data_IF_672410901315
#
_entry.id   IF_672410901315
#
_cell.length_a   1.000
_cell.length_b   1.000
_cell.length_c   1.000
_cell.angle_alpha   90.00
_cell.angle_beta   90.00
_cell.angle_gamma   90.00
#
_symmetry.space_group_name_H-M   'P 1'
#
loop_
_entity.id
_entity.type
_entity.pdbx_description
1 polymer ?
#
# COMPACT_ATOMS: atom_id res chain seq x y z
N UNK A 1 -32.14 -28.35 -2.13
CA UNK A 1 -30.63 -27.88 -2.47
C UNK A 1 -30.54 -26.34 -2.68
N UNK A 2 -29.61 -25.46 -1.55
CA UNK A 2 -29.47 -24.24 -1.63
C UNK A 2 -27.63 -24.22 -2.05
N UNK A 3 -27.33 -23.69 -3.54
CA UNK A 3 -26.18 -23.57 -3.97
C UNK A 3 -25.30 -23.07 -3.18
N UNK A 4 -24.60 -22.72 -2.55
CA UNK A 4 -23.75 -22.00 -1.75
C UNK A 4 -23.38 -21.46 -2.49
N UNK A 5 -23.28 -20.08 -2.87
CA UNK A 5 -21.95 -19.78 -4.62
C UNK A 5 -20.79 -19.89 -3.32
N UNK A 6 -19.80 -20.15 -4.21
CA UNK A 6 -18.16 -20.30 -3.50
C UNK A 6 -18.09 -18.66 -2.93
N UNK A 7 -17.16 -18.68 -2.15
CA UNK A 7 -17.32 -17.66 -1.49
C UNK A 7 -16.67 -16.17 -2.65
N UNK A 8 -15.24 -16.75 -3.52
CA UNK A 8 -15.23 -15.69 -4.45
C UNK A 8 -16.14 -14.94 -5.58
N UNK A 9 -17.37 -15.78 -5.67
CA UNK A 9 -18.13 -15.66 -6.16
C UNK A 9 -19.70 -14.42 -5.53
N UNK A 10 -18.99 -14.75 -4.27
CA UNK A 10 -20.16 -13.57 -3.72
C UNK A 10 -20.41 -12.30 -3.98
N UNK A 11 -21.39 -11.49 -4.27
CA UNK A 11 -21.61 -9.97 -4.18
C UNK A 11 -21.07 -9.67 -2.77
N UNK A 12 -20.25 -8.11 -2.85
CA UNK A 12 -19.71 -7.65 -1.94
C UNK A 12 -21.06 -7.20 -0.68
N UNK A 13 -22.13 -7.13 -0.79
CA UNK A 13 -23.36 -6.98 -0.03
C UNK A 13 -23.71 -8.44 0.56
N UNK A 14 -23.75 -9.53 -0.28
CA UNK A 14 -23.84 -10.96 0.06
C UNK A 14 -22.90 -11.41 1.40
N UNK A 15 -21.50 -10.60 1.14
CA UNK A 15 -20.46 -10.76 2.24
C UNK A 15 -20.72 -10.29 3.19
N UNK A 16 -20.90 -8.88 2.66
CA UNK A 16 -21.65 -8.32 4.33
C UNK A 16 -22.80 -8.69 5.44
N UNK A 17 -23.61 -9.24 4.68
CA UNK A 17 -24.45 -10.37 5.02
C UNK A 17 -24.44 -11.19 5.33
N UNK A 18 -23.51 -11.94 4.98
CA UNK A 18 -22.57 -13.37 5.89
C UNK A 18 -21.97 -12.53 6.70
N UNK A 19 -21.36 -11.60 6.92
CA UNK A 19 -20.09 -11.48 8.06
C UNK A 19 -20.99 -10.71 9.46
N UNK A 20 -22.31 -10.44 8.74
CA UNK A 20 -23.40 -10.32 9.97
C UNK A 20 -23.78 -11.31 10.82
N UNK A 21 -24.04 -12.41 10.09
CA UNK A 21 -24.72 -13.29 10.93
C UNK A 21 -23.88 -14.96 10.91
N UNK A 22 -22.30 -14.41 10.50
CA UNK A 22 -21.68 -15.58 10.56
C UNK A 22 -20.45 -15.07 11.20
N UNK A 23 -19.26 -15.97 11.81
CA UNK A 23 -18.29 -15.46 12.32
C UNK A 23 -17.00 -16.37 11.15
N UNK A 24 -16.62 -14.89 10.55
CA UNK A 24 -15.45 -15.18 9.52
C UNK A 24 -14.23 -14.87 9.89
N UNK A 25 -13.23 -16.09 9.73
CA UNK A 25 -11.74 -16.31 9.94
C UNK A 25 -11.20 -14.62 9.12
N UNK A 26 -11.34 -14.56 7.98
CA UNK A 26 -11.09 -13.46 7.14
C UNK A 26 -12.01 -13.21 6.14
N UNK A 27 -11.66 -12.45 5.29
CA UNK A 27 -11.99 -11.88 4.18
C UNK A 27 -11.70 -12.35 2.57
N UNK A 28 -10.58 -12.55 2.78
CA UNK A 28 -9.51 -12.91 2.04
C UNK A 28 -10.43 -14.19 1.07
N UNK A 29 -10.12 -14.13 -0.09
CA UNK A 29 -10.61 -15.14 -1.20
C UNK A 29 -12.20 -14.77 -1.47
N UNK A 30 -12.89 -13.68 -0.52
CA UNK A 30 -14.72 -13.53 -1.05
C UNK A 30 -14.68 -12.39 -2.28
N UNK A 31 -15.89 -12.45 -3.11
CA UNK A 31 -15.85 -11.44 -3.70
C UNK A 31 -14.77 -10.94 -4.71
N UNK A 32 -14.21 -12.13 -5.46
CA UNK A 32 -12.98 -11.19 -6.73
C UNK A 32 -13.37 -10.42 -7.16
N UNK A 33 -12.47 -9.29 -7.77
CA UNK A 33 -12.17 -8.25 -8.15
C UNK A 33 -13.07 -7.33 -7.57
N UNK A 34 -13.46 -7.19 -6.60
CA UNK A 34 -13.95 -6.29 -5.70
C UNK A 34 -12.54 -5.57 -4.80
N UNK A 35 -13.01 -4.54 -4.02
CA UNK A 35 -11.81 -3.83 -3.67
C UNK A 35 -12.01 -4.54 -2.03
N UNK A 36 -11.36 -4.56 -1.26
CA UNK A 36 -11.25 -4.96 0.21
C UNK A 36 -10.53 -3.38 0.60
N UNK A 37 -11.18 -3.05 1.67
CA UNK A 37 -10.68 -1.69 2.06
C UNK A 37 -10.86 -2.41 4.11
N UNK A 38 -9.32 -1.56 4.09
CA UNK A 38 -8.92 -0.91 5.64
C UNK A 38 -9.94 -0.27 6.37
N UNK A 39 -10.13 0.11 7.75
CA UNK A 39 -11.14 0.53 8.57
C UNK A 39 -10.39 1.39 9.57
N UNK A 40 -10.40 2.38 9.83
CA UNK A 40 -9.78 3.78 11.23
C UNK A 40 -11.41 4.40 11.37
N UNK A 41 -12.08 4.52 12.30
CA UNK A 41 -12.74 5.59 12.50
C UNK A 41 -12.04 5.95 13.84
N UNK A 42 -12.29 7.20 14.04
CA UNK A 42 -11.84 8.36 15.32
C UNK A 42 -13.10 9.35 15.24
N UNK A 43 -13.15 9.71 16.97
CA UNK A 43 -13.74 10.76 16.83
C UNK A 43 -13.22 12.19 16.03
N UNK A 44 -14.67 13.18 15.93
CA UNK A 44 -14.47 14.06 14.83
C UNK A 44 -13.19 14.90 14.60
N UNK A 45 -12.72 15.63 16.65
CA UNK A 45 -11.89 16.43 16.60
C UNK A 45 -10.23 15.52 16.01
N UNK A 46 -10.05 14.29 15.83
CA UNK A 46 -8.62 13.89 15.51
C UNK A 46 -8.84 13.51 13.76
N UNK A 47 -10.25 13.88 13.07
CA UNK A 47 -10.39 13.95 11.75
C UNK A 47 -9.18 14.66 11.35
N UNK A 48 -9.02 15.53 11.40
CA UNK A 48 -8.58 16.49 10.69
C UNK A 48 -6.99 16.33 10.87
N UNK A 49 -6.63 15.96 11.70
CA UNK A 49 -5.38 15.37 12.08
C UNK A 49 -5.19 13.59 11.08
N UNK A 50 -5.94 13.16 11.21
CA UNK A 50 -5.37 12.00 10.56
C UNK A 50 -5.59 12.47 8.62
N UNK A 51 -6.47 12.83 8.41
CA UNK A 51 -7.08 13.01 6.85
C UNK A 51 -5.49 13.63 6.59
N UNK A 52 -4.77 15.02 7.36
CA UNK A 52 -3.50 15.45 7.33
C UNK A 52 -2.47 14.54 7.55
N UNK A 53 -2.57 13.29 7.92
CA UNK A 53 -1.43 12.34 8.03
C UNK A 53 -1.31 11.39 7.20
N UNK A 54 -2.86 11.34 6.76
CA UNK A 54 -3.09 10.06 5.80
C UNK A 54 -2.45 10.98 4.11
N UNK A 55 -2.81 12.34 4.06
CA UNK A 55 -1.99 12.92 2.73
C UNK A 55 -0.82 13.09 3.05
N UNK A 56 -0.47 13.55 4.15
CA UNK A 56 1.41 13.30 4.27
C UNK A 56 1.51 11.92 4.25
N UNK A 57 1.33 10.53 3.68
CA UNK A 57 1.41 9.36 4.38
C UNK A 57 0.70 8.44 3.42
N UNK A 58 1.03 9.16 2.05
CA UNK A 58 -0.19 7.71 0.89
C UNK A 58 -0.49 7.29 0.94
N UNK A 59 1.43 6.48 0.58
CA UNK A 59 1.43 4.96 0.16
C UNK A 59 1.18 4.02 1.64
N UNK A 60 1.33 4.63 3.43
CA UNK A 60 0.66 3.20 4.15
C UNK A 60 -0.62 3.94 4.19
N UNK A 61 -1.62 4.81 4.31
CA UNK A 61 -2.80 5.45 4.56
C UNK A 61 -3.48 6.02 2.99
N UNK A 62 -3.34 5.02 2.10
CA UNK A 62 -4.46 5.50 0.54
C UNK A 62 -5.69 5.74 0.90
N UNK A 63 -6.11 6.86 1.68
CA UNK A 63 -7.96 7.35 1.58
C UNK A 63 -8.84 6.55 0.07
N UNK A 64 -9.52 5.79 0.15
CA UNK A 64 -10.26 5.33 -0.40
C UNK A 64 -11.94 5.97 -0.47
N UNK A 65 -12.08 6.18 0.62
CA UNK A 65 -13.20 6.81 1.06
C UNK A 65 -13.38 7.38 2.94
N UNK A 66 -14.30 8.47 2.81
CA UNK A 66 -14.66 9.29 3.97
C UNK A 66 -15.90 8.90 4.70
N UNK A 67 -16.06 8.08 5.40
CA UNK A 67 -17.97 8.67 6.14
C UNK A 67 -17.56 9.59 7.17
N UNK A 68 -18.54 10.86 7.20
CA UNK A 68 -18.65 12.03 8.04
C UNK A 68 -18.88 11.47 9.15
N UNK A 69 -18.88 12.34 10.57
CA UNK A 69 -19.67 12.48 11.48
C UNK A 69 -21.20 11.87 11.44
N UNK A 70 -22.07 11.03 12.08
CA UNK A 70 -22.77 10.34 11.72
C UNK A 70 -23.57 9.68 10.60
N UNK A 71 -22.30 9.69 9.84
CA UNK A 71 -22.62 8.66 8.20
C UNK A 71 -22.20 7.20 8.67
N UNK A 72 -23.05 6.19 7.94
CA UNK A 72 -22.50 4.68 8.45
C UNK A 72 -22.67 4.03 7.31
N UNK A 73 -23.16 4.71 6.13
CA UNK A 73 -22.80 4.51 4.66
C UNK A 73 -22.14 4.85 4.19
N UNK A 74 -22.19 4.34 2.52
CA UNK A 74 -21.74 5.40 1.64
C UNK A 74 -21.67 4.98 -0.08
N UNK A 75 -21.30 4.88 -1.25
CA UNK A 75 -21.43 4.65 -2.24
C UNK A 75 -20.30 3.31 -2.37
N UNK A 76 -19.23 3.06 -1.14
CA UNK A 76 -18.50 1.81 -1.52
C UNK A 76 -19.21 1.05 -0.26
N UNK A 77 -20.06 1.22 0.51
CA UNK A 77 -20.78 0.33 1.29
C UNK A 77 -22.50 0.23 0.85
N UNK A 78 -22.86 0.93 -0.24
CA UNK A 78 -24.07 0.92 -0.63
C UNK A 78 -25.20 -0.01 0.03
N UNK A 79 -26.38 0.68 1.08
CA UNK A 79 -27.58 -0.25 1.67
C UNK A 79 -26.91 -0.95 2.87
N UNK A 80 -25.28 -0.65 3.36
CA UNK A 80 -24.62 -1.50 4.10
C UNK A 80 -24.36 -0.56 5.14
N UNK A 81 -23.94 -0.60 6.46
CA UNK A 81 -23.41 -0.30 7.71
C UNK A 81 -22.18 -0.40 8.51
N UNK A 82 -21.39 0.19 8.19
CA UNK A 82 -19.87 0.24 8.39
C UNK A 82 -19.74 -0.24 10.01
N UNK A 83 -20.77 -0.42 10.88
CA UNK A 83 -20.77 -0.99 12.39
C UNK A 83 -20.69 -2.18 12.34
N UNK A 84 -21.36 -2.91 11.14
CA UNK A 84 -21.80 -4.48 11.53
C UNK A 84 -21.30 -4.82 9.91
N UNK A 85 -20.71 -4.69 9.16
CA UNK A 85 -20.69 -4.79 7.83
C UNK A 85 -18.96 -5.72 7.80
N UNK A 86 -17.89 -5.76 8.67
CA UNK A 86 -16.82 -6.16 8.65
C UNK A 86 -17.04 -7.46 9.62
N UNK A 87 -16.42 -8.34 9.35
CA UNK A 87 -16.36 -9.40 10.20
C UNK A 87 -16.03 -9.24 11.72
N UNK A 88 -15.39 -8.05 12.05
CA UNK A 88 -14.57 -7.85 13.36
C UNK A 88 -13.82 -6.82 13.32
N UNK A 89 -13.97 -6.09 14.59
CA UNK A 89 -13.16 -4.62 14.87
C UNK A 89 -12.39 -4.76 15.72
N UNK A 90 -11.54 -3.99 16.00
CA UNK A 90 -10.65 -3.93 17.03
C UNK A 90 -10.78 -2.34 17.64
N UNK A 91 -10.91 -2.54 19.41
CA UNK A 91 -11.29 -0.98 20.11
C UNK A 91 -10.05 -0.66 20.95
N UNK A 92 -9.67 0.40 20.50
CA UNK A 92 -8.59 1.01 21.05
C UNK A 92 -9.30 2.09 21.60
N UNK A 93 -8.82 2.43 23.35
CA UNK A 93 -8.64 3.72 24.18
C UNK A 93 -7.36 3.64 24.92
N UNK A 94 -6.93 5.06 24.15
CA UNK A 94 -5.42 5.65 25.09
C UNK A 94 -4.73 4.90 23.97
N UNK A 95 -5.12 4.14 22.94
CA UNK A 95 -4.17 3.75 22.46
C UNK A 95 -3.96 1.89 22.57
N UNK A 96 -4.66 1.37 23.58
CA UNK A 96 -4.93 -0.02 24.38
C UNK A 96 -5.97 -0.50 24.01
N UNK A 97 -5.27 -1.66 22.99
CA UNK A 97 -6.39 -2.66 22.82
C UNK A 97 -7.38 -3.30 23.76
N UNK A 98 -8.97 -2.32 24.04
CA UNK A 98 -9.32 -2.98 24.82
C UNK A 98 -10.56 -4.08 24.47
N UNK A 99 -10.58 -4.24 23.71
CA UNK A 99 -12.12 -4.95 22.66
C UNK A 99 -11.91 -5.65 21.47
N UNK A 100 -12.42 -6.62 21.26
CA UNK A 100 -12.26 -7.07 19.88
C UNK A 100 -13.96 -8.12 20.15
N UNK A 101 -14.17 -7.22 18.72
CA UNK A 101 -15.95 -7.12 18.76
C UNK A 101 -16.24 -7.48 17.54
N UNK A 102 -17.32 -8.52 17.47
CA UNK A 102 -18.10 -8.91 15.62
C UNK A 102 -18.81 -7.58 15.20
N UNK A 103 -19.60 -6.83 16.34
CA UNK A 103 -20.55 -5.53 16.28
C UNK A 103 -20.43 -4.42 16.89
N UNK A 104 -19.66 -3.42 16.20
CA UNK A 104 -19.13 -1.81 16.57
C UNK A 104 -19.91 -1.20 16.93
N UNK A 105 -21.12 -1.38 17.06
CA UNK A 105 -22.46 -0.16 17.03
C UNK A 105 -22.71 -0.05 18.25
N UNK A 106 -22.21 -0.59 19.29
CA UNK A 106 -22.07 0.19 20.97
C UNK A 106 -21.08 0.84 21.35
N UNK A 107 -19.96 1.17 20.65
CA UNK A 107 -18.27 1.95 20.30
C UNK A 107 -18.68 3.26 19.62
N UNK A 108 -19.93 3.22 18.90
CA UNK A 108 -19.42 4.17 17.66
C UNK A 108 -20.41 5.31 18.14
N UNK A 109 -19.87 6.15 18.54
CA UNK A 109 -20.26 7.68 19.03
C UNK A 109 -21.19 8.78 17.62
N UNK A 110 -21.28 9.18 17.68
CA UNK A 110 -22.42 10.57 16.53
C UNK A 110 -21.38 10.72 16.15
N UNK A 111 -20.33 11.56 16.79
CA UNK A 111 -19.47 12.14 16.60
C UNK A 111 -18.10 11.44 15.61
N UNK A 112 -18.16 10.29 15.44
CA UNK A 112 -16.91 9.19 14.67
C UNK A 112 -17.23 9.77 13.31
N UNK A 113 -16.02 9.87 12.98
CA UNK A 113 -15.48 10.12 11.12
C UNK A 113 -15.05 8.49 11.17
N UNK A 114 -15.03 8.47 9.65
CA UNK A 114 -14.73 7.04 9.43
C UNK A 114 -13.81 7.05 8.13
N UNK A 115 -12.42 6.54 8.06
CA UNK A 115 -11.51 6.83 7.07
C UNK A 115 -11.91 4.88 6.21
N UNK A 116 -11.78 5.07 5.08
CA UNK A 116 -11.91 3.94 4.74
C UNK A 116 -10.16 4.21 3.17
N UNK A 117 -9.65 2.83 3.64
CA UNK A 117 -8.65 2.85 3.12
C UNK A 117 -7.99 1.76 2.47
N UNK A 118 -7.21 2.09 1.44
CA UNK A 118 -7.00 1.19 0.19
C UNK A 118 -6.49 0.01 0.88
N UNK A 119 -6.46 -1.68 0.70
CA UNK A 119 -6.08 -2.73 0.90
C UNK A 119 -4.65 -3.20 -0.48
N UNK A 120 -3.99 -3.50 0.25
CA UNK A 120 -3.06 -4.11 -0.82
C UNK A 120 -3.71 -5.66 -1.61
N UNK A 121 -4.72 -6.35 -1.27
CA UNK A 121 -5.20 -7.33 -1.99
C UNK A 121 -6.08 -7.27 -3.05
N UNK A 122 -5.83 -6.07 -3.29
CA UNK A 122 -6.69 -5.78 -4.99
C UNK A 122 -5.46 -5.77 -5.96
N UNK A 123 -3.98 -5.70 -5.19
CA UNK A 123 -2.14 -6.22 -6.37
C UNK A 123 -2.11 -7.17 -6.01
N UNK A 124 -2.83 -8.12 -5.27
CA UNK A 124 -2.29 -9.46 -5.21
C UNK A 124 -2.64 -10.47 -6.42
N UNK A 125 -4.01 -9.94 -6.95
CA UNK A 125 -4.19 -10.91 -8.03
C UNK A 125 -3.62 -10.37 -9.43
N UNK A 126 -3.12 -9.29 -9.17
CA UNK A 126 -2.48 -8.63 -10.33
C UNK A 126 -1.21 -9.34 -10.31
N UNK A 127 -0.62 -9.61 -9.12
CA UNK A 127 0.70 -10.54 -9.05
C UNK A 127 0.53 -11.92 -9.82
N UNK A 128 -0.27 -12.36 -9.26
CA UNK A 128 -0.89 -13.85 -9.43
C UNK A 128 -1.30 -14.11 -10.83
N UNK A 129 -1.75 -13.28 -11.51
CA UNK A 129 -2.31 -12.89 -12.89
C UNK A 129 -0.72 -13.15 -14.03
N UNK A 130 0.07 -12.28 -13.49
CA UNK A 130 1.34 -12.47 -13.94
C UNK A 130 2.36 -13.46 -13.41
N UNK A 131 1.95 -14.47 -12.92
CA UNK A 131 2.63 -15.93 -12.49
C UNK A 131 3.43 -15.62 -11.06
N UNK A 132 2.97 -14.54 -10.54
CA UNK A 132 3.99 -14.05 -9.11
C UNK A 132 2.89 -15.39 -8.26
N UNK A 133 3.44 -16.08 -7.87
CA UNK A 133 3.13 -16.70 -6.12
C UNK A 133 3.24 -16.20 -5.05
N UNK A 134 2.31 -16.22 -4.72
CA UNK A 134 1.87 -15.45 -3.14
C UNK A 134 2.21 -16.57 -1.84
N UNK A 135 3.35 -16.91 -1.03
CA UNK A 135 4.16 -18.01 0.09
C UNK A 135 2.54 -17.90 1.01
N UNK A 136 2.17 -16.68 1.37
CA UNK A 136 0.61 -16.58 2.69
C UNK A 136 -0.59 -17.05 1.81
N UNK A 137 -0.84 -16.74 0.56
CA UNK A 137 -1.98 -17.63 0.19
C UNK A 137 -1.82 -19.16 -0.03
N UNK A 138 -0.81 -19.77 -0.66
CA UNK A 138 -0.14 -21.27 -1.07
C UNK A 138 0.21 -21.82 0.28
N UNK A 139 0.05 -21.18 1.46
CA UNK A 139 0.32 -22.12 2.94
C UNK A 139 -1.30 -22.01 3.86
N UNK A 140 -2.03 -21.00 3.10
CA UNK A 140 -3.43 -20.63 4.01
C UNK A 140 -2.77 -19.72 5.10
N UNK A 141 -2.09 -18.88 5.39
CA UNK A 141 -1.90 -17.93 6.49
C UNK A 141 -2.39 -16.51 6.03
N UNK A 142 -1.85 -15.90 7.60
CA UNK A 142 -2.38 -14.18 6.97
C UNK A 142 -0.60 -13.62 6.57
N UNK A 143 -1.03 -12.69 5.76
CA UNK A 143 0.56 -12.01 5.30
C UNK A 143 1.26 -11.47 6.76
N UNK A 144 2.38 -11.95 6.65
CA UNK A 144 3.29 -11.25 7.56
C UNK A 144 3.61 -9.88 7.70
N UNK A 145 3.22 -9.06 8.47
CA UNK A 145 3.05 -7.58 8.42
C UNK A 145 4.39 -7.18 9.51
N UNK A 146 5.23 -5.97 9.75
CA UNK A 146 6.03 -5.79 10.33
C UNK A 146 6.07 -4.21 10.95
N UNK A 147 6.36 -3.90 11.87
CA UNK A 147 6.75 -2.39 12.39
C UNK A 147 7.73 -2.05 12.19
N UNK A 148 8.38 -1.33 11.14
CA UNK A 148 10.05 -0.58 10.61
C UNK A 148 10.36 0.37 11.70
N UNK A 149 11.93 0.65 11.63
CA UNK A 149 12.44 1.25 12.25
C UNK A 149 12.13 3.00 11.04
N UNK A 150 11.02 2.68 10.02
CA UNK A 150 10.95 4.11 9.56
C UNK A 150 9.56 4.88 9.71
N UNK A 151 10.28 6.08 9.80
CA UNK A 151 8.97 6.80 10.16
C UNK A 151 8.24 7.71 9.18
N UNK A 152 6.70 7.43 10.23
CA UNK A 152 5.93 8.33 9.18
C UNK A 152 5.61 9.79 9.41
N UNK A 153 5.69 10.83 8.13
CA UNK A 153 5.32 12.26 8.72
C UNK A 153 4.20 12.41 9.73
N UNK A 154 4.66 12.89 10.63
CA UNK A 154 3.67 13.31 11.78
C UNK A 154 2.63 14.29 11.28
N UNK A 155 1.15 14.21 11.54
CA UNK A 155 0.26 15.33 11.74
C UNK A 155 -0.78 15.26 12.79
N UNK A 156 -0.72 16.79 13.39
CA UNK A 156 -1.05 16.94 14.76
C UNK A 156 -0.64 15.83 15.74
N UNK A 157 -1.88 15.15 16.04
CA UNK A 157 -1.39 14.33 17.28
C UNK A 157 -0.84 12.87 16.69
N UNK A 158 -1.21 12.30 15.13
CA UNK A 158 -0.51 11.01 14.70
C UNK A 158 0.81 11.08 14.13
N UNK A 159 1.08 10.30 14.83
CA UNK A 159 2.75 10.00 14.79
C UNK A 159 2.84 8.20 14.95
N UNK A 160 3.94 7.44 14.48
CA UNK A 160 4.29 6.32 14.44
C UNK A 160 5.50 6.14 13.25
N UNK A 161 5.69 4.02 13.29
CA UNK A 161 6.51 3.87 12.54
C UNK A 161 5.63 3.61 11.14
N UNK A 162 6.32 2.92 10.20
CA UNK A 162 5.81 2.77 8.88
C UNK A 162 5.42 0.91 9.38
N UNK A 163 4.28 0.32 8.72
CA UNK A 163 3.99 -0.97 8.92
C UNK A 163 4.18 -1.49 7.74
N UNK A 164 4.56 -2.60 7.22
CA UNK A 164 5.18 -3.03 6.03
C UNK A 164 4.10 -4.63 6.30
N UNK A 165 4.23 -4.75 4.75
CA UNK A 165 3.04 -5.98 4.54
C UNK A 165 5.01 -6.88 3.46
N UNK A 166 5.06 -8.26 3.93
CA UNK A 166 6.37 -8.81 3.50
C UNK A 166 5.95 -10.07 2.77
N UNK A 167 6.45 -9.79 1.03
CA UNK A 167 5.95 -11.07 0.31
C UNK A 167 7.41 -11.67 -0.02
N UNK A 168 7.52 -12.71 -0.38
CA UNK A 168 8.61 -13.46 -1.10
C UNK A 168 8.58 -13.86 -2.53
N UNK A 169 9.39 -12.79 -3.10
CA UNK A 169 9.24 -12.93 -4.75
C UNK A 169 10.15 -13.10 -5.13
N UNK A 170 10.56 -14.73 -6.45
CA UNK A 170 11.24 -15.06 -6.81
C UNK A 170 12.20 -13.95 -7.35
N UNK A 171 13.26 -14.06 -7.34
CA UNK A 171 14.51 -13.35 -7.49
C UNK A 171 14.31 -12.60 -8.70
N UNK A 172 13.71 -13.51 -9.92
CA UNK A 172 13.95 -12.65 -11.29
C UNK A 172 12.63 -12.31 -11.97
N UNK A 173 12.19 -12.58 -10.41
CA UNK A 173 10.61 -11.92 -11.14
C UNK A 173 10.05 -10.11 -9.92
N UNK A 174 11.22 -9.82 -8.94
CA UNK A 174 11.61 -8.58 -8.29
C UNK A 174 10.85 -7.39 -9.23
N UNK A 175 11.25 -7.08 -10.18
CA UNK A 175 11.45 -6.21 -11.13
C UNK A 175 9.94 -5.93 -11.70
N UNK A 176 9.24 -7.33 -12.20
CA UNK A 176 8.02 -7.38 -12.33
C UNK A 176 7.12 -7.13 -11.03
N UNK A 177 7.05 -7.67 -10.02
CA UNK A 177 6.24 -7.30 -8.48
C UNK A 177 6.20 -5.69 -8.37
N UNK A 178 7.88 -4.94 -8.46
CA UNK A 178 7.85 -3.67 -8.86
C UNK A 178 6.82 -3.18 -9.63
N UNK A 179 7.05 -3.25 -10.90
CA UNK A 179 5.66 -2.46 -12.05
C UNK A 179 4.46 -2.80 -11.92
N UNK A 180 4.35 -3.93 -11.62
CA UNK A 180 3.01 -4.49 -11.50
C UNK A 180 2.34 -3.69 -10.56
N UNK A 181 2.91 -3.77 -8.72
CA UNK A 181 2.37 -3.07 -7.93
C UNK A 181 2.27 -1.62 -8.06
N UNK A 182 3.22 -1.15 -8.69
CA UNK A 182 3.39 0.20 -9.32
C UNK A 182 1.80 1.33 -10.10
N UNK A 183 1.25 0.46 -10.55
CA UNK A 183 0.00 0.63 -11.45
C UNK A 183 -1.14 0.74 -10.28
N UNK A 184 -1.21 0.61 -9.18
CA UNK A 184 -1.99 0.85 -7.80
C UNK A 184 -1.48 1.94 -6.99
N UNK A 185 -1.09 2.97 -7.08
CA UNK A 185 -0.92 3.90 -6.14
C UNK A 185 -1.66 4.24 -5.07
N UNK A 186 -3.43 4.09 -5.42
CA UNK A 186 -4.33 4.27 -3.89
C UNK A 186 -4.41 3.21 -3.33
N UNK A 187 -3.45 2.03 -3.38
CA UNK A 187 -3.51 1.00 -2.77
C UNK A 187 -2.25 0.40 -1.99
N UNK A 188 -1.17 0.96 -1.94
CA UNK A 188 0.02 1.01 -1.64
C UNK A 188 1.04 1.19 -2.44
N UNK A 189 0.46 0.48 -3.76
CA UNK A 189 1.32 1.01 -4.71
C UNK A 189 2.65 0.46 -4.49
N UNK A 190 3.91 0.89 -5.39
CA UNK A 190 4.77 0.30 -5.37
C UNK A 190 5.91 0.09 -3.76
N UNK A 191 6.60 -1.62 -3.70
CA UNK A 191 7.45 -1.97 -2.67
C UNK A 191 7.79 -0.63 -1.95
N UNK A 192 8.30 -0.22 -0.70
CA UNK A 192 8.53 0.49 0.12
C UNK A 192 10.49 -0.37 0.29
N UNK A 193 10.46 -1.35 0.33
CA UNK A 193 12.09 -2.22 0.51
C UNK A 193 12.08 -3.42 -0.48
N UNK A 194 12.79 -3.55 -0.72
CA UNK A 194 13.21 -5.32 -1.02
C UNK A 194 14.55 -5.33 -1.01
N UNK A 195 14.43 -6.46 -0.44
CA UNK A 195 15.50 -7.40 0.07
C UNK A 195 15.99 -7.07 1.31
N UNK A 196 17.20 -7.03 2.10
CA UNK A 196 17.52 -7.07 3.42
C UNK A 196 16.69 -7.19 4.31
N UNK A 197 16.20 -7.00 5.61
CA UNK A 197 15.09 -6.83 6.33
C UNK A 197 15.78 -6.17 7.03
N UNK A 198 16.73 -6.20 7.68
CA UNK A 198 17.75 -5.46 8.83
C UNK A 198 17.51 -3.38 8.53
N UNK A 199 17.65 -3.77 6.97
CA UNK A 199 17.94 -2.14 6.90
C UNK A 199 16.77 -1.45 6.93
N UNK A 200 15.49 -1.71 6.84
CA UNK A 200 14.12 -1.38 7.41
C UNK A 200 13.86 -2.03 9.35
N UNK A 201 14.87 -2.08 10.03
CA UNK A 201 14.68 -2.53 11.66
C UNK A 201 14.26 -3.63 11.57
N UNK A 202 14.08 -4.54 10.63
CA UNK A 202 13.57 -5.92 10.72
C UNK A 202 14.82 -7.14 11.42
N UNK A 203 14.36 -7.90 12.56
CA UNK A 203 15.67 -8.52 12.98
C UNK A 203 15.51 -9.67 12.34
N UNK A 204 14.36 -10.47 12.28
CA UNK A 204 13.84 -11.47 12.33
C UNK A 204 12.69 -11.93 11.69
N UNK A 205 12.79 -12.45 10.21
CA UNK A 205 11.56 -12.62 9.35
C UNK A 205 10.01 -13.80 10.07
N UNK A 206 10.79 -14.83 10.61
CA UNK A 206 9.83 -15.40 11.94
C UNK A 206 8.89 -14.97 12.52
N UNK A 207 9.07 -14.22 13.68
CA UNK A 207 8.14 -12.67 14.44
C UNK A 207 7.76 -11.84 14.02
N UNK A 208 6.88 -11.92 12.85
CA UNK A 208 6.33 -10.98 12.24
C UNK A 208 5.16 -10.18 13.72
N UNK A 209 5.22 -9.26 13.48
CA UNK A 209 4.14 -8.15 14.31
C UNK A 209 2.75 -8.26 14.41
N UNK A 210 2.18 -8.37 13.05
CA UNK A 210 0.86 -8.85 12.92
C UNK A 210 0.75 -9.99 11.47
N UNK A 211 0.12 -10.67 11.92
CA UNK A 211 -0.14 -12.05 10.91
C UNK A 211 0.58 -13.40 10.80
N UNK A 212 0.83 -13.98 10.02
CA UNK A 212 1.11 -14.88 10.39
C UNK A 212 2.95 -15.14 9.76
N UNK A 213 3.58 -15.74 9.94
CA UNK A 213 5.68 -15.76 9.56
C UNK A 213 5.16 -17.16 8.59
N UNK A 214 5.77 -16.63 7.37
CA UNK A 214 5.74 -17.65 6.41
C UNK A 214 6.84 -18.10 5.81
N UNK A 215 7.00 -19.81 5.43
CA UNK A 215 7.95 -20.38 4.44
C UNK A 215 8.99 -19.17 3.28
N UNK A 216 9.95 -18.86 3.37
CA UNK A 216 10.69 -17.97 2.29
C UNK A 216 11.43 -19.02 1.46
N UNK A 217 10.97 -19.66 0.44
CA UNK A 217 11.44 -20.41 -0.61
C UNK A 217 12.93 -20.02 -1.21
N UNK A 218 13.92 -21.15 -1.42
CA UNK A 218 15.46 -20.34 -2.15
C UNK A 218 14.63 -20.01 -3.32
N UNK A 219 16.05 -18.68 -3.73
CA UNK A 219 16.01 -18.25 -4.51
C UNK A 219 15.05 -16.86 -4.37
N UNK A 220 13.86 -16.50 -3.63
CA UNK A 220 13.35 -15.72 -3.13
C UNK A 220 13.88 -14.48 -2.08
N UNK A 221 13.26 -13.58 -3.16
CA UNK A 221 13.35 -12.23 -1.76
C UNK A 221 12.59 -11.40 -0.92
N UNK A 222 12.33 -11.56 -0.01
CA UNK A 222 11.74 -10.66 0.74
C UNK A 222 11.30 -9.36 0.29
N UNK A 223 9.66 -8.94 -0.04
CA UNK A 223 9.81 -7.61 -0.92
C UNK A 223 8.50 -7.12 0.02
N UNK A 224 8.69 -6.14 0.53
CA UNK A 224 8.42 -5.06 1.44
C UNK A 224 7.15 -3.78 0.92
N UNK A 225 5.53 -4.21 1.20
CA UNK A 225 4.66 -2.82 0.68
C UNK A 225 4.24 -2.49 1.94
N UNK A 226 3.71 -1.30 1.92
CA UNK A 226 3.26 0.07 2.87
C UNK A 226 1.97 -0.82 3.28
N UNK A 227 1.39 -0.97 4.23
CA UNK A 227 0.62 -2.07 4.89
C UNK A 227 -0.63 -0.99 5.75
N UNK A 228 -1.96 -1.16 5.43
CA UNK A 228 -3.06 -0.45 5.76
C UNK A 228 -3.02 -0.97 7.30
N UNK A 229 -2.36 -1.70 8.03
CA UNK A 229 -1.64 -1.65 9.43
C UNK A 229 -1.38 -0.57 10.06
N UNK A 230 -0.57 0.42 9.31
CA UNK A 230 0.00 1.26 9.67
C UNK A 230 -0.75 2.68 10.53
N UNK A 231 -1.78 2.59 10.05
CA UNK A 231 -3.05 3.31 11.09
C UNK A 231 -3.06 2.44 12.34
N UNK A 232 -3.33 1.10 12.87
CA UNK A 232 -3.29 0.59 13.92
C UNK A 232 -2.35 0.55 14.81
N UNK A 233 -0.96 0.66 14.35
CA UNK A 233 0.26 1.38 14.72
C UNK A 233 0.55 2.81 15.24
N UNK A 234 0.23 3.69 14.35
CA UNK A 234 -0.01 4.88 14.45
C UNK A 234 -1.00 5.52 16.19
N UNK A 235 -2.41 4.57 15.85
CA UNK A 235 -3.50 4.90 16.90
C UNK A 235 -2.67 4.25 18.43
N UNK A 236 -1.76 3.26 18.73
CA UNK A 236 -1.43 2.39 19.68
C UNK A 236 0.04 3.53 20.27
N UNK A 237 0.43 4.22 19.04
CA UNK A 237 1.76 5.29 19.74
C UNK A 237 0.92 5.99 20.02
N UNK A 238 -0.03 7.31 19.22
CA UNK A 238 -0.88 8.58 19.07
C UNK A 238 -1.92 8.44 19.79
N UNK A 239 -1.95 7.51 20.96
CA UNK A 239 -2.70 7.28 22.16
C UNK A 239 -4.33 8.09 22.04
N UNK A 240 -4.74 8.03 20.98
CA UNK A 240 -6.41 8.76 20.68
C UNK A 240 -7.35 8.22 21.97
N UNK A 241 -8.08 9.45 22.23
CA UNK A 241 -9.48 8.61 23.42
C UNK A 241 -9.92 7.44 23.07
N UNK A 242 -10.34 7.33 21.72
CA UNK A 242 -11.19 6.00 20.97
C UNK A 242 -10.34 5.94 19.41
N UNK A 243 -10.18 4.84 19.39
CA UNK A 243 -10.16 4.29 17.48
C UNK A 243 -10.83 3.52 17.21
N UNK A 244 -11.88 2.85 16.68
CA UNK A 244 -12.57 1.40 15.80
C UNK A 244 -11.02 1.53 14.82
N UNK A 245 -10.68 0.23 14.60
CA UNK A 245 -10.21 -0.50 13.30
C UNK A 245 -11.04 -1.71 13.12
N UNK A 246 -10.72 -2.26 11.87
CA UNK A 246 -10.94 -4.05 11.86
C UNK A 246 -10.09 -4.73 12.07
N UNK A 247 -10.10 -6.03 12.37
CA UNK A 247 -9.28 -7.54 12.89
C UNK A 247 -8.70 -7.38 11.81
N UNK A 248 -7.00 -7.40 11.89
CA UNK A 248 -6.16 -7.89 10.75
C UNK A 248 -6.77 -9.48 10.10
N UNK A 249 -6.58 -8.99 8.68
CA UNK A 249 -7.16 -10.47 7.92
C UNK A 249 -8.94 -10.30 7.43
N UNK A 250 -9.60 -8.80 8.65
CA UNK A 250 -11.31 -9.38 8.17
C UNK A 250 -11.40 -7.77 7.87
N UNK A 251 -11.38 -7.28 6.50
CA UNK A 251 -11.70 -5.38 5.98
C UNK A 251 -12.83 -5.78 5.41
N UNK A 252 -13.39 -4.71 5.25
CA UNK A 252 -14.80 -4.39 4.37
C UNK A 252 -14.67 -4.70 3.06
N UNK A 253 -15.47 -5.53 2.95
CA UNK A 253 -15.71 -5.89 1.25
C UNK A 253 -16.41 -4.72 0.72
N UNK A 254 -15.98 -3.97 -0.39
CA UNK A 254 -16.57 -2.93 -0.67
C UNK A 254 -17.12 -3.23 -2.45
N UNK A 255 -18.35 -2.17 -2.58
CA UNK A 255 -19.10 -1.99 -3.78
C UNK A 255 -18.21 -1.60 -5.13
N UNK A 256 -16.89 -1.36 -4.64
CA UNK A 256 -15.70 -0.69 -5.82
C UNK A 256 -15.04 -2.01 -6.52
N UNK A 257 -14.60 -1.92 -8.03
CA UNK A 257 -13.67 -2.67 -8.36
C UNK A 257 -12.64 -2.43 -8.09
N UNK A 258 -11.51 -3.39 -8.04
CA UNK A 258 -10.29 -3.20 -7.91
C UNK A 258 -9.56 -3.01 -9.43
N UNK A 259 -9.82 -2.85 -10.48
CA UNK A 259 -9.80 -2.10 -11.68
C UNK A 259 -9.92 -0.50 -11.54
N UNK A 260 -10.76 -0.08 -10.94
CA UNK A 260 -10.93 1.33 -10.55
C UNK A 260 -9.87 1.70 -10.00
N UNK A 261 -9.15 1.22 -9.64
CA UNK A 261 -7.87 1.71 -8.55
C UNK A 261 -6.85 1.47 -9.55
N UNK A 262 -6.76 1.05 -11.01
CA UNK A 262 -5.35 0.77 -11.72
C UNK A 262 -5.09 2.20 -12.54
N UNK A 263 -3.94 2.26 -12.43
CA UNK A 263 -3.54 3.53 -13.17
C UNK A 263 -2.17 2.96 -14.12
N UNK A 264 -2.03 3.32 -15.45
CA UNK A 264 -3.57 4.03 -15.97
C UNK A 264 -4.85 2.90 -16.01
N UNK A 265 -6.03 3.33 -16.35
CA UNK A 265 -6.99 2.50 -16.09
C UNK A 265 -7.14 2.03 -17.18
N UNK A 266 -7.11 0.45 -17.06
CA UNK A 266 -7.85 -0.68 -18.32
C UNK A 266 -8.66 -0.05 -19.11
N UNK A 267 -8.17 -0.41 -20.51
CA UNK A 267 -9.00 0.14 -21.50
C UNK A 267 -8.73 1.80 -21.80
N UNK A 268 -8.54 2.40 -21.04
CA UNK A 268 -8.49 3.99 -21.47
C UNK A 268 -7.27 4.03 -22.70
N UNK A 269 -7.46 3.63 -23.82
CA UNK A 269 -6.99 4.18 -24.72
C UNK A 269 -6.83 5.77 -24.76
N UNK A 270 -5.78 6.24 -24.19
CA UNK A 270 -4.74 7.56 -24.88
C UNK A 270 -4.96 7.92 -25.68
N UNK A 271 -6.29 8.16 -26.42
CA UNK A 271 -6.49 8.70 -28.03
C UNK A 271 -5.99 10.35 -27.74
N UNK A 272 -4.44 10.14 -28.07
CA UNK A 272 -3.58 11.14 -28.80
C UNK A 272 -4.38 11.56 -29.99
N UNK A 273 -5.54 12.21 -30.28
CA UNK A 273 -5.85 13.22 -30.96
C UNK A 273 -4.66 13.82 -31.15
N UNK A 274 -3.65 13.72 -31.81
CA UNK A 274 -2.97 15.02 -32.54
C UNK A 274 -3.50 15.73 -33.36
N UNK A 275 -3.65 17.09 -32.81
CA UNK A 275 -4.56 17.42 -34.13
C UNK A 275 -4.00 17.29 -35.48
N UNK A 276 -4.58 16.93 -36.75
CA UNK A 276 -3.65 16.65 -37.95
C UNK A 276 -3.76 17.52 -39.25
N UNK A 277 -3.94 18.63 -38.26
CA UNK A 277 -4.20 19.70 -38.67
C UNK A 277 -2.79 21.00 -39.03
N UNK A 278 -1.48 19.97 -38.40
CA UNK A 278 -0.39 20.73 -37.82
C UNK A 278 0.81 19.97 -39.07
N UNK A 279 0.45 19.01 -39.50
CA UNK A 279 1.16 18.58 -40.89
C UNK A 279 0.58 18.93 -42.57
N UNK A 280 0.79 19.73 -42.64
CA UNK A 280 0.60 20.90 -44.01
C UNK A 280 2.49 21.40 -44.30
N UNK A 281 3.17 19.96 -44.99
CA UNK A 281 4.82 20.28 -45.57
C UNK A 281 4.55 21.54 -46.64
N UNK A 282 4.57 22.84 -45.75
CA UNK A 282 5.11 24.03 -46.70
C UNK A 282 5.86 24.77 -45.61
N UNK A 283 6.63 24.14 -44.60
CA UNK A 283 8.53 24.49 -44.59
C UNK A 283 9.33 23.79 -44.91
N UNK A 284 10.71 23.60 -45.63
CA UNK A 284 11.35 23.02 -45.83
C UNK A 284 12.49 23.10 -44.09
N UNK A 285 11.74 22.63 -43.47
CA UNK A 285 13.07 22.49 -42.06
C UNK A 285 13.50 20.80 -41.90
N UNK A 286 15.11 21.27 -41.89
CA UNK A 286 16.00 20.42 -41.87
C UNK A 286 15.98 19.46 -41.01
N UNK A 287 17.36 18.27 -40.52
CA UNK A 287 17.09 16.60 -39.47
C UNK A 287 17.02 17.44 -38.31
N UNK A 288 17.31 18.44 -37.59
CA UNK A 288 17.49 19.16 -36.26
C UNK A 288 16.12 18.87 -35.71
N UNK A 289 15.31 19.55 -36.45
CA UNK A 289 13.77 20.13 -35.77
C UNK A 289 12.90 18.53 -35.27
N UNK A 290 13.20 17.37 -35.76
CA UNK A 290 12.01 16.36 -35.31
C UNK A 290 12.54 16.24 -33.60
N UNK A 291 13.49 15.77 -33.22
CA UNK A 291 14.45 15.44 -32.22
C UNK A 291 13.95 16.71 -30.97
N UNK A 292 13.23 17.46 -31.36
CA UNK A 292 12.94 18.76 -30.33
C UNK A 292 11.26 18.18 -29.78
N UNK A 293 10.77 17.88 -31.28
CA UNK A 293 9.17 17.70 -30.46
C UNK A 293 8.65 16.40 -29.40
N UNK A 294 9.70 15.49 -29.93
CA UNK A 294 9.62 13.85 -29.04
C UNK A 294 10.39 14.42 -28.20
N UNK A 295 11.07 15.63 -27.73
CA UNK A 295 11.90 15.87 -26.51
C UNK A 295 10.31 16.68 -25.72
N UNK A 296 9.47 17.29 -26.33
CA UNK A 296 8.30 18.23 -25.69
C UNK A 296 7.57 17.28 -25.44
N UNK A 297 7.37 16.24 -25.93
CA UNK A 297 5.94 15.68 -25.69
C UNK A 297 6.58 14.48 -24.30
N UNK A 298 7.83 13.99 -24.04
CA UNK A 298 8.49 12.97 -23.32
C UNK A 298 8.50 13.78 -21.86
N UNK A 299 8.82 15.45 -21.61
CA UNK A 299 9.10 16.30 -21.29
C UNK A 299 7.86 16.47 -20.62
N UNK A 300 6.23 16.93 -21.39
CA UNK A 300 5.32 17.09 -20.92
C UNK A 300 4.55 15.83 -19.75
N UNK A 301 4.99 14.38 -20.63
CA UNK A 301 4.31 13.39 -19.73
C UNK A 301 4.75 13.11 -18.56
N UNK A 302 6.58 13.48 -18.43
CA UNK A 302 7.23 13.03 -17.29
C UNK A 302 6.84 14.24 -16.06
N UNK A 303 6.79 15.46 -16.26
CA UNK A 303 6.29 16.61 -15.68
C UNK A 303 4.80 16.45 -14.75
N UNK A 304 4.38 15.77 -15.11
CA UNK A 304 2.64 15.29 -14.84
C UNK A 304 2.70 14.29 -13.45
N UNK A 305 3.66 13.48 -13.64
CA UNK A 305 3.79 12.23 -12.96
C UNK A 305 4.76 12.55 -11.55
N UNK A 306 5.64 13.80 -11.42
CA UNK A 306 5.94 14.78 -10.48
C UNK A 306 5.47 15.60 -9.89
N UNK A 307 4.80 15.91 -9.03
CA UNK A 307 4.04 16.64 -8.39
C UNK A 307 4.20 16.64 -7.47
N UNK A 308 6.05 17.24 -6.63
CA UNK A 308 6.59 17.41 -5.70
C UNK A 308 7.17 18.68 -5.72
N UNK A 309 7.19 19.51 -4.99
CA UNK A 309 7.91 20.96 -4.93
C UNK A 309 9.50 20.71 -5.48
N UNK A 310 9.81 22.42 -5.98
CA UNK A 310 11.63 22.19 -6.03
C UNK A 310 12.04 22.01 -5.05
N UNK A 311 13.09 20.66 -5.52
CA UNK A 311 14.39 20.14 -4.88
C UNK A 311 15.18 21.50 -5.19
N UNK A 312 15.52 22.53 -4.53
CA UNK A 312 16.83 23.41 -3.89
C UNK A 312 18.04 22.37 -3.29
N UNK A 313 19.07 22.27 -4.66
CA UNK A 313 20.70 21.49 -3.55
C UNK A 313 21.60 23.01 -2.92
N UNK A 314 21.20 22.91 -1.74
CA UNK A 314 22.07 23.28 -0.69
C UNK A 314 23.93 22.68 -1.24
N UNK A 315 24.15 23.78 -1.97
CA UNK A 315 25.77 23.42 -2.15
C UNK A 315 26.57 22.79 -0.73
N UNK A 316 26.82 22.83 -0.25
CA UNK A 316 27.61 23.05 1.05
C UNK A 316 29.46 23.08 0.51
N UNK A 317 29.77 24.01 0.88
CA UNK A 317 31.54 24.49 0.26
C UNK A 317 32.92 23.75 0.81
N UNK A 318 32.19 22.68 1.58
CA UNK A 318 33.94 22.15 2.28
C UNK A 318 33.95 20.83 1.36
N UNK A 319 33.93 20.55 0.55
CA UNK A 319 35.10 18.88 -0.22
C UNK A 319 36.23 19.33 -1.67
N UNK A 320 37.08 19.87 -0.40
CA UNK A 320 37.65 20.64 -2.01
C UNK A 320 39.24 19.44 -1.47
N UNK A 321 39.62 18.18 -1.78
CA UNK A 321 40.82 17.69 -1.66
C UNK A 321 40.41 16.15 -2.57
N UNK A 322 41.38 15.65 -3.58
CA UNK A 322 41.41 14.56 -4.33
C UNK A 322 42.14 13.46 -3.18
N UNK A 323 41.70 12.39 -3.24
CA UNK A 323 42.99 11.13 -2.32
C UNK A 323 44.12 11.63 -3.84
N UNK A 324 45.15 11.67 -3.23
CA UNK A 324 46.40 11.28 -3.98
C UNK A 324 46.90 9.30 -3.94
N UNK A 325 47.09 9.23 -5.26
CA UNK A 325 47.28 7.65 -4.72
C UNK A 325 49.06 7.40 -4.40
N UNK A 326 49.37 6.73 -2.88
CA UNK A 326 50.29 6.40 -2.69
C UNK A 326 51.24 5.33 -3.12
N UNK A 327 52.17 5.21 -4.06
CA UNK A 327 52.69 4.00 -4.01
C UNK A 327 53.35 3.75 -2.69
N UNK A 328 53.39 2.27 -2.72
CA UNK A 328 54.12 0.95 -1.66
C UNK A 328 53.65 -0.39 -1.60
N UNK A 329 53.80 -1.24 -1.57
CA UNK A 329 54.69 -2.20 -1.68
C UNK A 329 54.47 -3.63 -1.71
N UNK A 330 54.93 -4.42 -2.71
CA UNK A 330 55.08 -5.55 -3.31
C UNK A 330 55.07 -6.54 -1.76
N UNK A 331 54.55 -7.85 -1.60
CA UNK A 331 54.82 -8.75 -0.85
C UNK A 331 56.69 -9.53 -1.69
N UNK A 332 57.77 -10.14 -1.22
CA UNK A 332 58.32 -10.48 -0.82
C UNK A 332 57.84 -12.43 -1.03
N UNK A 333 58.48 -12.96 -2.12
CA UNK A 333 58.14 -14.42 -2.90
C UNK A 333 59.30 -14.89 -1.40
N UNK A 334 58.43 -16.43 -0.64
CA UNK A 334 59.46 -17.14 -0.40
C UNK A 334 60.63 -17.90 -0.39
N UNK A 335 61.54 -18.13 -0.14
CA UNK A 335 63.04 -19.17 -0.93
C UNK A 335 62.38 -20.29 -0.88
N UNK A 336 62.91 -21.43 -1.98
CA UNK A 336 63.47 -22.79 -2.19
C UNK A 336 64.33 -23.15 -1.50
N UNK A 337 64.12 -23.97 -0.61
CA UNK A 337 65.19 -25.39 0.13
C UNK A 337 65.52 -26.28 -0.83
N UNK A 338 66.70 -26.77 -1.01
CA UNK A 338 66.86 -27.83 -1.78
C UNK A 338 66.79 -29.18 -0.70
#
# INVERSE_FOLDING_TARGET
MSYTAHPSTMQPADVRAHARQNQMVTTAGFADGYMQANLLAVPQDYAFDFLLFAQRNPKSCPIVGVLEAGQYSSELLAGGDIRTDIPGYRIFRDGELTDSVEDATEFWAEDMVTFLIGCSFTFESALQENGITLAHIEQGRNVSMYRTNIPTTPAGIFSGPLVVSMRPIPASQVADAVRITSRYPSVHGAPVHVGNPKDIGISDLSRPDFGDAVDIPEGHIPVFWACGVTPQAVVMNSKPRLAITHQPGKMLVTDARDVDYQVPKPGLRLRLQLPLQLLRPTARFGPIAWVSLVGFLYEWSCRKIWLTGPFTPQRDPTYGTKPQWGQGSRPAKPPQAR
#
